data_IF_550113512867
#
_entry.id   IF_550113512867
#
_cell.length_a   1.000
_cell.length_b   1.000
_cell.length_c   1.000
_cell.angle_alpha   90.00
_cell.angle_beta   90.00
_cell.angle_gamma   90.00
#
_symmetry.space_group_name_H-M   'P 1'
#
loop_
_entity.id
_entity.type
_entity.pdbx_description
1 polymer ?
#
# COMPACT_ATOMS: atom_id res chain seq x y z
N UNK A 1 17.82 16.20 16.42
CA UNK A 1 17.16 15.86 16.74
C UNK A 1 16.31 15.25 15.46
N UNK A 2 15.65 16.23 14.72
CA UNK A 2 15.23 15.22 13.62
C UNK A 2 16.02 14.53 12.04
N UNK A 3 17.39 15.14 12.23
CA UNK A 3 18.15 14.39 11.47
C UNK A 3 18.34 12.93 12.41
N UNK A 4 18.84 13.00 13.58
CA UNK A 4 19.34 11.95 14.22
C UNK A 4 18.20 11.05 14.19
N UNK A 5 16.50 11.33 14.58
CA UNK A 5 15.87 10.25 14.20
C UNK A 5 15.53 10.10 13.03
N UNK A 6 15.81 10.16 11.60
CA UNK A 6 15.80 9.48 10.17
C UNK A 6 17.41 8.75 10.40
N UNK A 7 18.27 8.94 10.78
CA UNK A 7 19.09 8.06 10.95
C UNK A 7 18.90 7.01 11.82
N UNK A 8 18.41 6.82 12.61
CA UNK A 8 17.55 5.59 13.78
C UNK A 8 17.01 5.15 12.94
N UNK A 9 15.66 5.81 12.04
CA UNK A 9 14.68 4.77 11.56
C UNK A 9 15.46 4.03 10.26
N UNK A 10 16.48 4.93 9.85
CA UNK A 10 17.14 4.08 9.01
C UNK A 10 18.52 2.87 8.80
N UNK A 11 18.92 2.90 10.55
CA UNK A 11 19.61 1.59 10.68
C UNK A 11 18.76 0.48 11.18
N UNK A 12 17.54 1.16 12.01
CA UNK A 12 16.24 0.38 12.57
C UNK A 12 15.73 -0.81 11.32
N UNK A 13 15.33 -0.32 9.86
CA UNK A 13 14.88 -0.66 8.82
C UNK A 13 15.92 -1.61 8.38
N UNK A 14 17.34 -1.18 8.14
CA UNK A 14 18.54 -2.14 7.95
C UNK A 14 18.82 -3.37 8.76
N UNK A 15 18.61 -3.18 9.76
CA UNK A 15 18.59 -4.42 10.69
C UNK A 15 17.70 -5.45 10.64
N UNK A 16 16.38 -5.09 9.71
CA UNK A 16 15.56 -6.00 9.47
C UNK A 16 14.52 -6.30 10.50
N UNK A 17 14.66 -5.65 11.79
CA UNK A 17 13.54 -6.27 12.66
C UNK A 17 12.33 -5.53 12.91
N UNK A 18 11.35 -5.75 12.50
CA UNK A 18 9.98 -5.34 12.63
C UNK A 18 9.66 -4.11 14.00
N UNK A 19 10.11 -4.47 14.55
CA UNK A 19 9.11 -4.34 15.92
C UNK A 19 10.18 -2.64 16.33
N UNK A 20 11.48 -3.37 16.00
CA UNK A 20 12.38 -1.88 16.51
C UNK A 20 12.25 -0.76 15.68
N UNK A 21 11.90 -1.27 13.96
CA UNK A 21 11.62 0.01 12.58
C UNK A 21 10.53 0.51 13.47
N UNK A 22 9.25 -0.09 13.18
CA UNK A 22 8.07 0.87 13.77
C UNK A 22 8.10 1.65 15.15
N UNK A 23 8.58 0.85 16.26
CA UNK A 23 9.15 2.08 17.09
C UNK A 23 10.12 3.29 17.10
N UNK A 24 10.76 2.82 16.30
CA UNK A 24 11.59 3.71 15.79
C UNK A 24 10.39 5.19 15.13
N UNK A 25 9.86 4.36 14.27
CA UNK A 25 8.83 5.64 13.46
C UNK A 25 7.70 5.73 13.99
N UNK A 26 7.56 5.54 15.07
CA UNK A 26 6.75 6.46 16.49
C UNK A 26 7.02 7.25 17.47
N UNK A 27 8.29 7.02 17.38
CA UNK A 27 8.91 8.28 18.33
C UNK A 27 8.44 10.04 17.91
N UNK A 28 7.94 10.63 18.44
CA UNK A 28 7.62 11.71 18.69
C UNK A 28 8.74 13.02 17.44
N UNK A 29 10.07 12.41 17.83
CA UNK A 29 11.29 13.04 17.54
C UNK A 29 11.65 13.07 15.95
N UNK A 30 11.09 11.93 15.06
CA UNK A 30 10.71 11.78 13.95
C UNK A 30 9.62 12.97 12.79
N UNK A 31 8.93 13.62 13.62
CA UNK A 31 8.13 13.86 13.11
C UNK A 31 7.67 13.48 11.76
N UNK A 32 7.21 12.09 11.94
CA UNK A 32 6.32 11.16 10.53
C UNK A 32 5.20 11.68 11.06
N UNK A 33 4.00 10.97 10.02
CA UNK A 33 2.74 10.81 10.14
C UNK A 33 2.36 9.56 10.86
N UNK A 34 0.90 9.94 11.11
CA UNK A 34 0.26 8.78 12.32
C UNK A 34 1.09 7.21 11.39
N UNK A 35 1.61 6.00 12.51
CA UNK A 35 1.80 4.91 12.71
C UNK A 35 1.02 4.02 13.23
N UNK A 36 1.00 2.78 12.40
CA UNK A 36 -0.19 1.13 13.46
C UNK A 36 1.02 0.73 14.01
N UNK A 37 0.94 0.50 15.27
CA UNK A 37 2.02 -0.21 15.33
C UNK A 37 1.54 -1.89 15.53
N UNK A 38 0.37 -2.28 14.76
CA UNK A 38 -0.08 -3.31 14.63
C UNK A 38 0.52 -3.97 12.93
N UNK A 39 1.01 -3.44 12.28
CA UNK A 39 1.43 -3.08 11.38
C UNK A 39 3.19 -3.10 11.09
N UNK A 40 3.88 -3.51 11.68
CA UNK A 40 5.50 -3.50 12.18
C UNK A 40 6.09 -4.41 10.66
N UNK A 41 5.21 -5.22 10.48
CA UNK A 41 6.25 -6.09 9.66
C UNK A 41 5.90 -5.51 8.36
N UNK A 42 4.78 -4.59 7.59
CA UNK A 42 4.28 -4.16 6.64
C UNK A 42 5.17 -2.84 6.06
N UNK A 43 5.58 -1.85 7.26
CA UNK A 43 6.34 -1.29 7.64
C UNK A 43 8.01 -1.25 7.38
N UNK A 44 8.47 -2.54 7.80
CA UNK A 44 9.66 -3.22 7.90
C UNK A 44 9.91 -3.86 6.27
N UNK A 45 8.89 -4.52 5.48
CA UNK A 45 9.57 -5.18 4.20
C UNK A 45 9.20 -4.00 3.67
N UNK A 46 8.39 -2.64 3.43
CA UNK A 46 8.16 -2.08 2.18
C UNK A 46 9.31 -0.85 2.52
N UNK A 47 9.41 -0.51 3.56
CA UNK A 47 10.72 0.77 3.55
C UNK A 47 11.69 -0.13 3.19
N UNK A 48 12.31 -1.44 3.08
CA UNK A 48 13.40 -2.11 3.29
C UNK A 48 13.29 -2.36 1.80
N UNK A 49 12.81 -2.53 1.54
CA UNK A 49 12.54 -2.57 -0.04
C UNK A 49 12.49 -1.38 -0.97
N UNK A 50 12.40 -0.17 -0.45
CA UNK A 50 12.23 1.36 -0.72
C UNK A 50 13.83 1.73 -0.31
N UNK A 51 14.10 1.28 0.56
CA UNK A 51 16.04 1.94 1.03
C UNK A 51 16.99 0.88 -0.05
N UNK A 52 16.22 -0.34 -0.25
CA UNK A 52 17.16 -0.90 -1.27
C UNK A 52 17.32 -0.36 -2.99
N UNK A 53 15.97 -0.09 -3.36
CA UNK A 53 16.04 0.65 -4.86
C UNK A 53 16.53 2.45 -4.79
N UNK A 54 16.66 2.83 -3.48
CA UNK A 54 17.34 4.52 -3.26
C UNK A 54 18.58 4.47 -3.55
N UNK A 55 19.59 3.46 -2.88
CA UNK A 55 21.12 3.04 -2.35
C UNK A 55 21.59 2.96 -1.32
N UNK A 56 22.49 3.20 -1.25
CA UNK A 56 23.48 3.10 0.24
C UNK A 56 23.10 4.47 0.93
N UNK A 57 22.56 5.34 0.58
CA UNK A 57 22.07 6.54 1.78
C UNK A 57 20.98 6.49 2.89
N UNK A 58 20.00 5.91 2.35
CA UNK A 58 19.17 4.90 3.10
C UNK A 58 17.79 6.34 2.54
N UNK A 59 16.67 6.64 3.76
CA UNK A 59 15.70 7.38 3.02
C UNK A 59 15.75 9.11 3.57
N UNK A 60 15.77 9.69 2.81
CA UNK A 60 15.37 10.95 3.54
C UNK A 60 14.21 11.46 4.52
N UNK A 61 14.09 12.58 5.45
CA UNK A 61 12.87 12.37 5.92
C UNK A 61 11.74 12.30 5.06
N UNK A 62 11.66 13.62 4.08
CA UNK A 62 10.46 13.22 3.09
C UNK A 62 10.20 12.22 2.14
N UNK A 63 11.14 11.41 2.22
CA UNK A 63 10.43 9.99 1.69
C UNK A 63 10.06 9.52 2.77
N UNK A 64 10.46 9.13 3.67
CA UNK A 64 10.21 8.77 5.33
C UNK A 64 8.87 8.94 5.60
N UNK A 65 8.19 10.25 5.07
CA UNK A 65 7.26 10.87 5.56
C UNK A 65 5.80 10.27 4.59
N UNK A 66 6.24 10.65 3.39
CA UNK A 66 5.46 9.98 2.14
C UNK A 66 5.11 8.77 2.26
N UNK A 67 6.22 7.77 2.50
CA UNK A 67 6.11 6.30 2.51
C UNK A 67 5.28 5.72 3.48
N UNK A 68 5.88 6.25 5.18
CA UNK A 68 5.00 6.35 6.12
C UNK A 68 3.24 6.66 5.82
N UNK A 69 3.35 7.26 5.26
CA UNK A 69 1.42 8.06 4.78
C UNK A 69 0.64 7.13 4.27
N UNK A 70 1.36 6.83 2.89
CA UNK A 70 1.21 5.57 2.20
C UNK A 70 0.91 4.70 2.28
N UNK A 71 1.67 3.74 3.31
CA UNK A 71 1.81 2.71 4.11
C UNK A 71 0.74 2.65 5.42
N UNK A 72 0.53 3.77 6.13
CA UNK A 72 -0.79 3.76 7.11
C UNK A 72 -1.98 3.77 6.56
N UNK A 73 -2.14 4.07 5.19
CA UNK A 73 -2.97 3.87 4.37
C UNK A 73 -3.32 2.77 3.68
N UNK A 74 -2.40 2.11 3.40
CA UNK A 74 -2.50 0.32 3.16
C UNK A 74 -3.21 -0.05 4.41
N UNK A 75 -3.10 0.35 5.49
CA UNK A 75 -3.32 -0.39 6.71
C UNK A 75 -4.47 -0.41 6.76
N UNK A 76 -5.11 1.55 7.00
CA UNK A 76 -7.21 1.53 7.21
C UNK A 76 -7.31 0.75 5.84
N UNK A 77 -6.79 0.57 4.28
CA UNK A 77 -7.48 -0.32 3.01
C UNK A 77 -7.76 -1.42 3.66
N UNK A 78 -6.84 -2.44 4.29
CA UNK A 78 -6.74 -3.71 4.38
C UNK A 78 -7.75 -3.95 6.09
N UNK A 79 -7.82 -2.85 6.53
CA UNK A 79 -9.13 -2.79 7.63
C UNK A 79 -10.78 -2.45 7.09
N UNK A 80 -10.52 -1.78 5.95
CA UNK A 80 -11.87 -1.72 5.27
C UNK A 80 -12.10 -2.91 4.46
N UNK A 81 -11.18 -3.47 4.03
CA UNK A 81 -11.33 -4.65 3.05
C UNK A 81 -11.80 -6.02 4.22
N UNK A 82 -11.90 -6.00 5.33
CA UNK A 82 -12.02 -6.70 6.58
C UNK A 82 -13.38 -6.46 6.41
N UNK A 83 -14.05 -5.17 6.62
CA UNK A 83 -15.76 -5.37 6.54
C UNK A 83 -16.40 -5.89 5.44
N UNK A 84 -15.55 -5.91 4.52
CA UNK A 84 -16.17 -6.34 2.92
C UNK A 84 -17.22 -5.50 2.39
N UNK A 85 -17.31 -3.86 3.23
CA UNK A 85 -17.86 -3.06 2.39
C UNK A 85 -17.34 -2.52 1.44
N UNK A 86 -18.01 -3.17 0.03
CA UNK A 86 -17.31 -2.15 -1.19
C UNK A 86 -17.38 -0.97 -1.21
N UNK A 87 -18.30 0.05 -0.59
CA UNK A 87 -18.80 1.52 -0.55
C UNK A 87 -17.39 2.09 0.08
N UNK A 88 -17.33 1.81 1.25
CA UNK A 88 -16.17 1.87 2.24
C UNK A 88 -14.78 2.06 1.26
N UNK A 89 -14.42 0.60 0.36
CA UNK A 89 -13.64 0.22 0.14
C UNK A 89 -13.03 1.05 -0.89
N UNK A 90 -14.51 1.57 -1.94
CA UNK A 90 -13.88 2.63 -2.94
C UNK A 90 -13.83 3.98 -2.77
N UNK A 91 -14.29 4.07 -1.49
CA UNK A 91 -14.34 6.00 -1.02
C UNK A 91 -12.51 5.58 -0.66
N UNK A 92 -11.95 4.82 0.41
CA UNK A 92 -10.69 4.40 0.53
C UNK A 92 -9.59 4.80 -0.70
N UNK A 93 -10.39 3.96 -2.00
CA UNK A 93 -9.16 4.34 -3.04
C UNK A 93 -9.18 5.83 -3.14
N UNK A 94 -10.43 6.13 -3.45
CA UNK A 94 -10.56 7.32 -4.10
C UNK A 94 -9.95 8.57 -3.26
N UNK A 95 -10.27 8.68 -1.80
CA UNK A 95 -9.98 9.56 -1.27
C UNK A 95 -8.79 10.14 -0.04
N UNK A 96 -8.04 8.24 -0.01
CA UNK A 96 -7.02 8.51 0.52
C UNK A 96 -5.67 8.90 0.29
N UNK A 97 -4.36 9.19 0.65
CA UNK A 97 -3.15 9.69 -0.21
C UNK A 97 -2.35 8.32 -0.40
N UNK A 98 -3.09 7.03 -1.29
CA UNK A 98 -2.67 5.88 -1.58
C UNK A 98 -1.85 6.04 -3.15
N UNK A 99 -1.97 7.27 -3.60
CA UNK A 99 -1.44 7.61 -5.08
C UNK A 99 -1.00 6.35 -5.57
N UNK A 100 -2.36 5.59 -5.80
CA UNK A 100 -2.32 4.39 -6.98
C UNK A 100 -2.27 5.42 -7.83
N UNK A 101 -1.80 4.60 -9.07
CA UNK A 101 -2.26 5.48 -10.87
C UNK A 101 -2.88 4.37 -11.55
N UNK A 102 -3.66 4.81 -12.44
CA UNK A 102 -4.62 4.15 -13.77
C UNK A 102 -5.79 3.83 -12.57
N UNK A 103 -6.34 4.60 -12.24
CA UNK A 103 -7.76 4.27 -11.16
C UNK A 103 -8.42 5.09 -12.46
N UNK A 104 -8.96 4.35 -12.98
CA UNK A 104 -10.54 4.58 -13.22
C UNK A 104 -11.80 4.65 -12.85
N UNK A 105 -12.27 5.54 -12.56
CA UNK A 105 -13.51 5.97 -11.73
C UNK A 105 -14.74 4.71 -12.32
N UNK A 106 -14.64 4.61 -13.97
CA UNK A 106 -15.91 3.55 -14.02
C UNK A 106 -15.38 2.25 -13.75
N UNK A 107 -14.25 1.66 -13.22
CA UNK A 107 -13.80 0.41 -12.87
C UNK A 107 -13.82 0.51 -11.56
N UNK A 108 -14.22 1.49 -10.59
CA UNK A 108 -14.33 1.36 -9.11
C UNK A 108 -14.76 0.20 -8.16
N UNK A 109 -15.83 -0.36 -8.60
CA UNK A 109 -16.64 -1.31 -8.26
C UNK A 109 -15.79 -2.63 -8.23
N UNK A 110 -15.51 -3.36 -9.75
CA UNK A 110 -14.39 -4.17 -9.90
C UNK A 110 -13.06 -4.13 -8.94
N UNK A 111 -12.55 -3.17 -8.88
CA UNK A 111 -11.72 -3.18 -8.05
C UNK A 111 -11.66 -3.10 -6.35
N UNK A 112 -13.08 -2.86 -6.05
CA UNK A 112 -13.06 -3.31 -4.59
C UNK A 112 -13.74 -4.63 -4.33
N UNK A 113 -14.24 -5.48 -4.99
CA UNK A 113 -14.80 -6.68 -5.53
C UNK A 113 -13.82 -7.96 -5.68
N UNK A 114 -12.51 -7.60 -6.73
CA UNK A 114 -11.63 -8.21 -6.41
C UNK A 114 -10.66 -8.00 -5.45
N UNK A 115 -10.19 -6.58 -5.00
CA UNK A 115 -9.55 -6.78 -3.47
C UNK A 115 -9.86 -7.08 -2.47
N UNK A 116 -11.55 -7.38 -2.17
CA UNK A 116 -12.02 -8.29 -0.84
C UNK A 116 -11.62 -9.57 -1.37
N UNK A 117 -11.85 -9.78 -2.76
CA UNK A 117 -11.43 -11.34 -2.61
C UNK A 117 -9.71 -11.56 -2.55
N UNK A 118 -9.21 -10.88 -2.61
CA UNK A 118 -8.01 -11.08 -3.20
C UNK A 118 -7.66 -11.39 -1.11
N UNK A 119 -7.76 -10.14 -0.64
CA UNK A 119 -7.63 -10.11 0.90
C UNK A 119 -8.29 -11.01 1.71
N UNK A 120 -9.33 -12.29 1.32
CA UNK A 120 -9.57 -13.12 2.05
C UNK A 120 -8.32 -14.10 1.60
N UNK A 121 -8.37 -14.72 0.58
CA UNK A 121 -7.52 -15.58 -0.15
C UNK A 121 -5.87 -15.35 0.49
N UNK A 122 -5.49 -13.85 0.73
CA UNK A 122 -3.99 -13.52 1.45
C UNK A 122 -4.08 -13.94 2.96
N UNK A 123 -5.29 -13.81 3.60
CA UNK A 123 -5.56 -14.44 4.84
C UNK A 123 -5.35 -15.98 5.04
N UNK A 124 -6.21 -16.37 3.88
CA UNK A 124 -6.02 -18.10 3.83
C UNK A 124 -4.93 -18.78 4.08
N UNK A 125 -3.41 -17.89 3.26
CA UNK A 125 -2.08 -17.89 2.95
C UNK A 125 -1.14 -17.38 3.80
N UNK A 126 -2.21 -17.11 5.39
CA UNK A 126 -1.17 -16.65 7.02
C UNK A 126 -0.69 -15.08 6.62
N UNK A 127 -0.96 -14.62 5.41
CA UNK A 127 -0.44 -13.12 5.19
C UNK A 127 -1.17 -12.05 6.04
N UNK A 128 -0.56 -11.38 6.45
CA UNK A 128 -1.70 -10.34 7.25
C UNK A 128 -2.04 -8.98 6.87
N UNK A 129 -1.73 -8.93 5.97
CA UNK A 129 -1.59 -7.15 4.74
C UNK A 129 -1.82 -7.65 3.23
N UNK A 130 -2.30 -7.11 2.76
CA UNK A 130 -2.23 -6.65 1.36
C UNK A 130 -1.41 -5.82 1.24
N UNK A 131 0.08 -5.51 0.29
CA UNK A 131 1.00 -4.85 -0.03
C UNK A 131 0.08 -3.52 -0.87
N UNK A 132 0.92 -2.42 -0.83
CA UNK A 132 0.54 -1.58 -2.10
C UNK A 132 0.98 -1.98 -3.29
N UNK A 133 1.79 -2.82 -3.67
CA UNK A 133 2.06 -3.23 -4.75
C UNK A 133 0.84 -4.06 -5.34
N UNK A 134 0.55 -5.32 -4.35
CA UNK A 134 -0.59 -6.05 -4.82
C UNK A 134 -1.68 -5.38 -5.21
N UNK A 135 -1.90 -4.00 -4.58
CA UNK A 135 -3.56 -3.51 -5.02
C UNK A 135 -3.14 -2.50 -6.09
N UNK A 136 -2.36 -2.32 -6.42
CA UNK A 136 -1.51 -1.36 -7.73
C UNK A 136 -1.79 -2.73 -8.71
N UNK A 137 -1.70 -3.88 -8.40
CA UNK A 137 -1.13 -4.73 -9.54
C UNK A 137 -2.36 -5.04 -10.01
N UNK A 138 -3.90 -5.04 -8.78
CA UNK A 138 -4.93 -5.43 -9.18
C UNK A 138 -5.58 -4.53 -9.83
N UNK A 139 -5.03 -3.12 -9.42
CA UNK A 139 -5.94 -1.98 -10.49
C UNK A 139 -5.51 -1.98 -11.98
N UNK A 140 -4.02 -2.34 -12.31
CA UNK A 140 -3.64 -2.54 -13.72
C UNK A 140 -4.06 -3.96 -13.77
N UNK A 141 -4.60 -5.07 -13.49
CA UNK A 141 -4.66 -6.11 -14.12
C UNK A 141 -6.77 -5.93 -14.76
N UNK A 142 -7.28 -5.36 -13.66
CA UNK A 142 -8.59 -4.89 -14.24
C UNK A 142 -8.56 -4.10 -15.08
N UNK A 143 -8.04 -2.56 -14.88
CA UNK A 143 -8.08 -1.94 -16.32
C UNK A 143 -7.53 -2.75 -17.60
N UNK A 144 -6.39 -3.91 -18.10
CA UNK A 144 -6.13 -4.41 -18.87
C UNK A 144 -7.26 -5.39 -19.24
N UNK A 145 -8.21 -5.70 -18.28
CA UNK A 145 -9.43 -7.35 -18.42
C UNK A 145 -10.54 -6.18 -18.97
N UNK A 146 -10.68 -5.10 -18.49
CA UNK A 146 -12.13 -4.19 -18.89
C UNK A 146 -11.33 -4.03 -20.55
N UNK A 147 -10.45 -3.26 -20.66
CA UNK A 147 -9.67 -3.05 -22.13
C UNK A 147 -10.10 -4.03 -23.12
N UNK A 148 -9.61 -5.17 -22.54
CA UNK A 148 -9.61 -6.35 -23.66
C UNK A 148 -11.34 -6.83 -23.75
N UNK A 149 -12.22 -6.53 -22.93
CA UNK A 149 -13.68 -6.95 -23.32
C UNK A 149 -13.92 -5.96 -24.14
N UNK A 150 -13.95 -4.36 -24.20
CA UNK A 150 -13.98 -4.02 -24.65
C UNK A 150 -13.72 -3.98 -26.48
N UNK A 151 -12.30 -4.26 -26.64
CA UNK A 151 -11.78 -4.33 -27.94
C UNK A 151 -12.46 -5.85 -28.61
N UNK A 152 -12.72 -6.84 -28.16
CA UNK A 152 -13.24 -7.81 -28.66
C UNK A 152 -14.92 -7.80 -28.94
N UNK A 153 -15.83 -6.99 -28.03
CA UNK A 153 -17.12 -6.61 -28.61
C UNK A 153 -16.81 -5.92 -30.16
N UNK A 154 -16.02 -4.77 -29.77
CA UNK A 154 -15.70 -3.72 -30.92
C UNK A 154 -15.42 -4.96 -32.42
N UNK A 155 -14.37 -6.11 -32.14
CA UNK A 155 -14.39 -7.17 -33.27
C UNK A 155 -15.41 -7.98 -33.79
N UNK A 156 -15.75 -8.22 -32.60
CA UNK A 156 -17.49 -8.61 -33.29
C UNK A 156 -18.56 -7.91 -33.53
N UNK A 157 -18.77 -6.64 -33.35
CA UNK A 157 -19.97 -5.58 -34.36
C UNK A 157 -19.21 -5.41 -35.70
N UNK A 158 -18.15 -5.49 -35.84
CA UNK A 158 -17.28 -5.62 -37.36
C UNK A 158 -17.42 -6.47 -38.09
N UNK A 159 -17.83 -7.61 -37.71
CA UNK A 159 -17.60 -8.81 -38.75
C UNK A 159 -19.92 -8.98 -38.86
#
# INVERSE_FOLDING_TARGET
RKHEAVARINAAIRLGIAVETVEELMKPEAQLPIVYQTAANLYQVELFSLQLQGGRSGLSHEELSVAVEMLSAVVVLNEVLDTKDQQAVIEQLTDSPLGFTNIDHDNLNRYADMLIKERAETLTKGQEFLSWNDVQKCIDTINIQVHEEHERIIAIAEI
#
